data_IF_567102865684
#
_entry.id   IF_567102865684
#
_cell.length_a   1.000
_cell.length_b   1.000
_cell.length_c   1.000
_cell.angle_alpha   90.00
_cell.angle_beta   90.00
_cell.angle_gamma   90.00
#
_symmetry.space_group_name_H-M   'P 1'
#
loop_
_entity.id
_entity.type
_entity.pdbx_description
1 polymer ?
#
# COMPACT_ATOMS: atom_id res chain seq x y z
N UNK A 1 42.70 -30.27 -27.35
CA UNK A 1 41.83 -29.58 -28.15
C UNK A 1 40.04 -30.18 -27.65
N UNK A 2 39.34 -29.22 -27.45
CA UNK A 2 38.09 -29.16 -26.92
C UNK A 2 37.34 -28.68 -27.57
N UNK A 3 35.97 -28.97 -28.71
CA UNK A 3 35.16 -28.75 -29.16
C UNK A 3 33.92 -27.60 -28.65
N UNK A 4 33.90 -26.42 -28.73
CA UNK A 4 32.94 -25.11 -28.93
C UNK A 4 32.09 -25.80 -29.19
N UNK A 5 30.60 -26.44 -28.80
CA UNK A 5 29.29 -26.79 -29.46
C UNK A 5 28.86 -25.94 -29.35
N UNK A 6 29.09 -24.27 -29.42
CA UNK A 6 28.09 -23.35 -29.03
C UNK A 6 28.13 -22.07 -30.26
N UNK A 7 29.01 -22.98 -31.07
CA UNK A 7 29.14 -21.54 -32.28
C UNK A 7 28.59 -21.54 -33.18
N UNK A 8 27.50 -22.38 -33.35
CA UNK A 8 25.86 -22.59 -34.91
C UNK A 8 25.46 -21.22 -34.67
N UNK A 9 26.17 -20.53 -35.76
CA UNK A 9 26.07 -19.44 -36.58
C UNK A 9 24.58 -19.88 -36.95
N UNK A 10 23.62 -18.95 -37.13
CA UNK A 10 22.63 -19.12 -37.80
C UNK A 10 22.62 -19.57 -39.28
N UNK A 11 22.45 -20.57 -40.08
CA UNK A 11 22.07 -21.63 -41.10
C UNK A 11 21.09 -21.28 -41.78
N UNK A 12 21.41 -19.75 -42.63
CA UNK A 12 20.02 -19.19 -43.20
C UNK A 12 20.53 -20.37 -44.55
N UNK A 13 19.36 -20.68 -45.27
CA UNK A 13 19.43 -21.21 -46.62
C UNK A 13 20.02 -20.17 -48.03
N UNK A 14 20.30 -20.97 -48.80
CA UNK A 14 21.03 -20.02 -49.85
C UNK A 14 20.04 -19.30 -50.91
N UNK A 15 19.17 -19.58 -50.42
CA UNK A 15 17.88 -18.58 -51.38
C UNK A 15 17.80 -17.02 -51.04
N UNK A 16 18.27 -16.31 -52.19
CA UNK A 16 19.15 -15.32 -52.08
C UNK A 16 17.06 -14.07 -51.73
N UNK A 17 16.52 -14.35 -52.10
CA UNK A 17 15.48 -13.63 -52.06
C UNK A 17 14.24 -13.76 -50.69
N UNK A 18 14.07 -15.26 -49.90
CA UNK A 18 14.04 -15.40 -49.20
C UNK A 18 14.52 -15.10 -47.34
N UNK A 19 15.81 -14.95 -47.82
CA UNK A 19 17.15 -14.78 -46.75
C UNK A 19 16.83 -13.44 -46.35
N UNK A 20 16.89 -12.38 -47.81
CA UNK A 20 16.87 -11.04 -47.90
C UNK A 20 15.21 -10.73 -47.00
N UNK A 21 13.78 -11.28 -47.58
CA UNK A 21 12.91 -11.17 -46.25
C UNK A 21 12.77 -11.27 -45.02
N UNK A 22 13.79 -12.90 -44.79
CA UNK A 22 13.53 -13.11 -43.55
C UNK A 22 14.81 -12.15 -43.00
N UNK A 23 15.66 -11.80 -43.34
CA UNK A 23 16.30 -10.74 -42.57
C UNK A 23 15.68 -9.66 -41.96
N UNK A 24 14.92 -9.03 -42.93
CA UNK A 24 14.31 -8.03 -42.26
C UNK A 24 12.72 -8.20 -41.52
N UNK A 25 12.27 -8.94 -41.84
CA UNK A 25 10.92 -9.68 -40.86
C UNK A 25 11.19 -10.38 -39.03
N UNK A 26 12.59 -10.89 -39.18
CA UNK A 26 13.41 -11.73 -38.15
C UNK A 26 13.80 -10.20 -37.31
N UNK A 27 14.04 -8.97 -37.80
CA UNK A 27 14.69 -7.88 -36.97
C UNK A 27 13.19 -7.54 -36.23
N UNK A 28 12.23 -7.23 -37.39
CA UNK A 28 11.17 -6.31 -37.06
C UNK A 28 10.20 -7.33 -36.11
N UNK A 29 10.27 -8.03 -35.79
CA UNK A 29 9.34 -8.67 -34.86
C UNK A 29 10.40 -9.17 -33.55
N UNK A 30 11.55 -8.72 -33.68
CA UNK A 30 12.36 -8.91 -32.18
C UNK A 30 11.74 -8.50 -31.32
N UNK A 31 11.33 -8.97 -29.55
CA UNK A 31 11.00 -8.13 -28.35
C UNK A 31 11.92 -7.04 -28.00
N UNK A 32 13.05 -6.75 -28.80
CA UNK A 32 13.96 -6.07 -28.27
C UNK A 32 14.07 -4.95 -29.56
N UNK A 33 14.50 -3.62 -28.94
CA UNK A 33 14.66 -2.44 -30.46
C UNK A 33 15.91 -3.07 -30.77
N UNK A 34 15.82 -2.91 -32.02
CA UNK A 34 17.41 -3.13 -32.88
C UNK A 34 17.81 -1.91 -34.15
N UNK A 35 18.82 -1.60 -34.34
CA UNK A 35 19.06 -0.66 -35.21
C UNK A 35 20.67 -0.76 -35.64
N UNK A 36 20.64 -0.20 -36.43
CA UNK A 36 22.85 -0.08 -37.61
C UNK A 36 22.26 1.15 -37.39
N UNK A 37 23.37 1.60 -37.39
CA UNK A 37 24.66 2.95 -38.24
C UNK A 37 25.62 2.09 -38.44
N UNK A 38 26.08 3.36 -39.90
CA UNK A 38 27.13 3.19 -40.30
C UNK A 38 28.78 3.53 -39.73
N UNK A 39 29.80 3.59 -40.67
CA UNK A 39 30.97 3.49 -40.29
C UNK A 39 31.54 5.06 -39.58
N UNK A 40 30.04 6.07 -39.90
CA UNK A 40 30.44 7.51 -40.04
C UNK A 40 29.20 7.96 -38.91
N UNK A 41 29.28 6.87 -38.36
CA UNK A 41 27.97 6.87 -36.61
C UNK A 41 26.22 7.40 -37.69
N UNK A 42 26.03 7.64 -38.35
CA UNK A 42 25.14 7.73 -39.38
C UNK A 42 23.60 6.33 -39.00
N UNK A 43 22.71 6.75 -38.48
CA UNK A 43 21.32 5.82 -38.39
C UNK A 43 21.26 5.10 -39.39
N UNK A 44 21.25 3.96 -40.12
CA UNK A 44 20.47 3.47 -41.28
C UNK A 44 19.21 2.58 -41.47
N UNK A 45 19.14 1.86 -39.96
CA UNK A 45 17.53 1.41 -39.75
C UNK A 45 17.56 0.99 -38.96
N UNK A 46 16.63 0.87 -38.81
CA UNK A 46 15.95 0.48 -36.84
C UNK A 46 14.12 -0.28 -36.87
N UNK A 47 14.18 -1.04 -36.19
CA UNK A 47 12.87 -1.89 -36.09
C UNK A 47 12.00 -0.97 -34.99
N UNK A 48 10.49 -1.31 -35.44
CA UNK A 48 9.05 -0.70 -34.47
C UNK A 48 9.58 -0.30 -33.25
N UNK A 49 10.66 -1.80 -32.38
CA UNK A 49 10.64 -1.37 -30.95
C UNK A 49 11.58 -0.46 -30.80
N UNK A 50 12.42 -0.01 -31.40
CA UNK A 50 13.14 0.56 -31.44
C UNK A 50 12.95 2.18 -31.11
N UNK A 51 11.76 2.42 -32.27
CA UNK A 51 11.11 3.49 -32.33
C UNK A 51 10.13 3.74 -31.34
N UNK A 52 9.54 2.65 -30.68
CA UNK A 52 9.24 2.71 -29.31
C UNK A 52 9.37 3.08 -28.34
N UNK A 53 10.56 2.64 -28.18
CA UNK A 53 11.87 2.85 -27.08
C UNK A 53 12.25 4.45 -26.82
N UNK A 54 12.72 4.84 -28.23
CA UNK A 54 12.67 6.07 -28.34
C UNK A 54 11.60 7.49 -27.96
N UNK A 55 10.53 6.64 -28.19
CA UNK A 55 9.22 7.64 -28.21
C UNK A 55 8.87 8.32 -29.87
N UNK A 56 10.07 8.46 -30.74
CA UNK A 56 9.69 8.93 -31.96
C UNK A 56 10.44 7.87 -33.23
N UNK A 57 9.64 7.39 -34.82
CA UNK A 57 10.70 7.23 -35.30
C UNK A 57 11.17 8.47 -36.35
N UNK A 58 12.41 8.30 -36.43
CA UNK A 58 13.43 9.46 -36.86
C UNK A 58 13.33 8.97 -38.34
N UNK A 59 13.40 9.79 -39.24
CA UNK A 59 13.49 9.73 -40.57
C UNK A 59 15.08 9.31 -40.85
N UNK A 60 15.60 8.10 -41.14
CA UNK A 60 16.45 7.64 -41.69
C UNK A 60 17.42 8.42 -43.29
N UNK A 61 16.25 8.38 -43.98
CA UNK A 61 16.40 8.59 -45.42
C UNK A 61 17.56 9.74 -45.54
N UNK A 62 17.58 11.11 -45.03
CA UNK A 62 18.48 11.85 -45.24
C UNK A 62 19.71 11.63 -44.55
N UNK A 63 20.39 10.99 -43.71
CA UNK A 63 21.38 10.57 -42.90
C UNK A 63 21.86 11.28 -41.78
N UNK A 64 20.76 11.99 -41.09
CA UNK A 64 21.31 13.59 -40.61
C UNK A 64 21.32 12.70 -38.98
N UNK A 65 20.67 11.45 -38.70
CA UNK A 65 20.69 10.95 -37.14
C UNK A 65 21.61 10.44 -36.66
N UNK A 66 22.17 10.90 -36.06
CA UNK A 66 23.84 9.91 -35.52
C UNK A 66 23.24 9.15 -34.05
N UNK A 67 24.02 8.24 -34.08
CA UNK A 67 24.60 6.97 -33.46
C UNK A 67 22.90 6.36 -32.28
N UNK A 68 21.66 7.01 -32.39
CA UNK A 68 20.59 6.99 -32.02
C UNK A 68 19.17 7.26 -32.64
N UNK A 69 18.27 6.98 -32.70
CA UNK A 69 17.66 7.97 -32.40
C UNK A 69 16.81 8.03 -31.00
N UNK A 70 17.24 8.58 -29.73
CA UNK A 70 16.93 8.95 -28.83
C UNK A 70 17.19 10.54 -28.91
N UNK A 71 16.31 11.00 -28.30
CA UNK A 71 16.47 12.52 -28.15
C UNK A 71 17.50 13.03 -27.24
N UNK A 72 17.91 12.51 -26.00
CA UNK A 72 18.66 12.17 -25.36
C UNK A 72 19.10 10.79 -24.43
N UNK A 73 20.42 10.76 -24.34
CA UNK A 73 20.98 9.62 -23.61
C UNK A 73 21.38 10.00 -22.19
N UNK A 74 21.17 9.47 -21.35
CA UNK A 74 21.79 9.54 -19.53
C UNK A 74 22.78 7.67 -19.31
N UNK A 75 23.44 8.13 -18.23
CA UNK A 75 23.92 7.42 -17.71
C UNK A 75 22.98 6.86 -17.02
N UNK A 76 23.13 5.17 -16.45
CA UNK A 76 22.60 4.64 -15.11
C UNK A 76 21.94 5.58 -13.81
N UNK A 77 23.35 6.52 -13.71
CA UNK A 77 23.14 7.78 -12.66
C UNK A 77 22.11 9.21 -12.52
N UNK A 78 21.76 8.79 -14.25
CA UNK A 78 21.17 10.38 -14.74
C UNK A 78 22.01 11.29 -15.04
N UNK A 79 23.24 10.83 -15.18
CA UNK A 79 23.85 12.01 -16.16
C UNK A 79 23.64 11.97 -17.48
N UNK A 80 23.64 13.99 -17.94
CA UNK A 80 23.37 13.60 -19.59
C UNK A 80 24.64 13.31 -20.27
N UNK A 81 24.57 12.21 -21.20
CA UNK A 81 25.51 11.93 -22.07
C UNK A 81 25.66 12.75 -23.73
N UNK A 82 26.23 13.26 -24.06
CA UNK A 82 26.51 13.61 -25.59
C UNK A 82 26.85 12.53 -26.29
N UNK A 83 26.21 11.99 -27.08
CA UNK A 83 25.95 11.16 -27.92
C UNK A 83 27.67 10.81 -28.93
N UNK A 84 28.23 11.90 -28.84
CA UNK A 84 29.99 11.82 -29.32
C UNK A 84 30.91 11.46 -28.21
N UNK A 85 30.46 11.22 -27.37
CA UNK A 85 31.18 11.02 -26.02
C UNK A 85 30.60 9.41 -25.53
N UNK A 86 29.32 9.33 -26.09
CA UNK A 86 28.79 7.64 -25.97
C UNK A 86 29.76 6.56 -26.18
N UNK A 87 28.79 5.55 -24.94
CA UNK A 87 29.24 4.35 -25.45
C UNK A 87 29.52 3.50 -27.07
N UNK A 88 28.62 4.52 -27.86
CA UNK A 88 27.47 4.26 -29.02
C UNK A 88 29.04 4.71 -30.07
N UNK A 89 29.77 6.19 -29.41
CA UNK A 89 30.94 6.42 -30.53
C UNK A 89 32.19 5.71 -30.30
N UNK A 90 32.42 5.29 -29.07
CA UNK A 90 33.38 4.33 -28.30
C UNK A 90 33.23 3.01 -28.82
N UNK A 91 32.44 2.51 -29.75
CA UNK A 91 32.54 1.33 -30.38
C UNK A 91 32.62 1.41 -31.66
N UNK A 92 33.05 2.65 -32.53
CA UNK A 92 33.25 3.00 -33.58
C UNK A 92 35.01 3.20 -33.62
N UNK A 93 35.43 3.78 -32.50
CA UNK A 93 36.79 3.75 -32.37
C UNK A 93 37.26 2.64 -31.84
N UNK A 94 36.89 1.77 -31.19
CA UNK A 94 37.45 1.23 -30.59
C UNK A 94 37.58 -0.55 -31.12
N UNK A 95 36.50 -0.34 -32.01
CA UNK A 95 36.24 -2.07 -32.81
C UNK A 95 36.14 -3.28 -31.65
N UNK A 96 35.33 -2.68 -30.37
CA UNK A 96 35.13 -3.89 -29.23
C UNK A 96 33.49 -3.43 -28.95
N UNK A 97 32.84 -4.90 -28.80
CA UNK A 97 31.71 -4.83 -28.33
C UNK A 97 31.66 -4.22 -27.03
N UNK A 98 30.81 -3.57 -26.53
CA UNK A 98 30.17 -3.19 -25.39
C UNK A 98 29.09 -4.11 -25.00
N UNK A 99 29.20 -4.73 -23.89
CA UNK A 99 27.46 -5.45 -23.34
C UNK A 99 26.86 -5.38 -22.15
N UNK A 100 25.34 -5.63 -21.85
CA UNK A 100 24.90 -4.89 -20.57
C UNK A 100 25.21 -3.94 -20.35
N UNK A 101 24.89 -3.04 -21.03
CA UNK A 101 25.13 -1.18 -20.84
C UNK A 101 23.92 -0.91 -20.29
N UNK A 102 23.86 -0.49 -18.77
CA UNK A 102 23.13 0.21 -18.87
C UNK A 102 22.62 1.65 -18.94
N UNK A 103 21.25 2.00 -19.75
CA UNK A 103 21.60 3.35 -19.97
C UNK A 103 19.95 4.11 -19.57
N UNK A 104 19.80 4.88 -19.51
CA UNK A 104 18.49 6.11 -19.76
C UNK A 104 18.30 6.91 -21.32
N UNK A 105 17.24 6.47 -21.51
CA UNK A 105 16.53 6.73 -23.18
C UNK A 105 15.96 8.40 -22.77
N UNK A 106 16.24 9.29 -22.74
CA UNK A 106 15.19 10.31 -22.30
C UNK A 106 14.34 10.73 -23.77
N UNK A 107 12.80 10.63 -23.41
CA UNK A 107 11.86 11.05 -24.46
C UNK A 107 12.09 12.96 -24.49
N UNK A 108 11.23 13.04 -25.85
CA UNK A 108 10.83 14.18 -26.15
C UNK A 108 9.77 15.36 -24.71
N UNK A 109 8.96 14.57 -24.82
CA UNK A 109 8.07 14.78 -23.68
C UNK A 109 8.48 14.44 -21.78
N UNK A 110 9.89 13.99 -21.84
CA UNK A 110 10.64 14.21 -20.85
C UNK A 110 10.29 13.12 -19.97
N UNK A 111 9.72 11.59 -20.85
CA UNK A 111 9.76 10.40 -20.04
C UNK A 111 11.24 9.71 -20.25
N UNK A 112 10.82 8.99 -19.36
CA UNK A 112 12.56 8.06 -19.05
C UNK A 112 12.26 6.90 -19.18
N UNK A 113 13.35 6.26 -20.22
CA UNK A 113 12.67 5.26 -20.39
C UNK A 113 14.20 4.25 -20.31
N UNK A 114 14.84 3.16 -18.63
CA UNK A 114 15.77 2.39 -18.31
C UNK A 114 15.91 1.34 -19.70
N UNK A 115 17.02 1.40 -19.82
CA UNK A 115 17.43 0.11 -20.99
C UNK A 115 18.63 -0.59 -20.76
N UNK A 116 18.78 -1.66 -21.17
CA UNK A 116 20.17 -2.39 -21.57
C UNK A 116 20.30 -2.28 -23.01
N UNK A 117 21.71 -1.95 -23.22
CA UNK A 117 22.17 -2.05 -24.33
C UNK A 117 23.31 -2.91 -24.58
N UNK A 118 23.29 -3.71 -25.64
CA UNK A 118 24.24 -4.66 -26.01
C UNK A 118 24.98 -3.73 -27.54
N UNK A 119 25.94 -3.66 -27.71
CA UNK A 119 26.56 -2.25 -28.90
C UNK A 119 27.76 -3.80 -29.46
N UNK A 120 27.12 -3.96 -31.25
CA UNK A 120 28.16 -4.92 -31.38
C UNK A 120 29.16 -3.91 -32.96
N UNK A 121 30.19 -4.04 -32.80
CA UNK A 121 30.80 -3.61 -33.96
C UNK A 121 30.73 -4.47 -35.65
N UNK A 122 30.27 -3.66 -36.59
CA UNK A 122 30.09 -4.66 -37.61
C UNK A 122 31.18 -4.42 -38.73
N UNK A 123 32.16 -5.28 -39.01
CA UNK A 123 33.45 -5.43 -39.91
C UNK A 123 33.25 -6.04 -40.75
N UNK A 124 33.22 -5.79 -42.15
CA UNK A 124 33.31 -5.75 -43.26
C UNK A 124 34.89 -7.33 -43.52
N UNK A 125 34.82 -8.43 -44.52
CA UNK A 125 35.67 -9.55 -44.55
C UNK A 125 37.06 -8.38 -44.59
N UNK A 126 37.59 -7.35 -44.96
CA UNK A 126 38.75 -6.69 -45.05
C UNK A 126 39.00 -6.14 -43.68
N UNK A 127 38.62 -6.53 -42.43
CA UNK A 127 38.74 -6.09 -40.97
C UNK A 127 38.63 -4.72 -40.97
N UNK A 128 37.87 -3.84 -41.93
CA UNK A 128 37.26 -2.35 -42.31
C UNK A 128 36.15 -2.27 -41.60
N UNK A 129 35.45 -1.31 -40.32
CA UNK A 129 34.60 -0.58 -39.92
C UNK A 129 33.38 -0.96 -40.68
N UNK A 130 32.53 -1.21 -40.90
CA UNK A 130 30.73 -1.10 -42.09
C UNK A 130 30.52 0.03 -41.14
N UNK A 131 30.59 -0.54 -39.51
CA UNK A 131 29.27 0.41 -38.80
C UNK A 131 29.17 -0.68 -37.22
N UNK A 132 27.85 -0.29 -36.69
CA UNK A 132 27.62 -0.89 -35.67
C UNK A 132 25.95 -1.55 -35.41
N UNK A 133 25.98 -2.43 -34.75
CA UNK A 133 24.45 -2.95 -34.29
C UNK A 133 24.18 -2.84 -32.89
N UNK A 134 23.23 -2.01 -32.62
CA UNK A 134 22.78 -2.00 -31.22
C UNK A 134 21.86 -2.59 -31.01
N UNK A 135 21.13 -3.24 -29.72
CA UNK A 135 20.11 -4.27 -29.23
C UNK A 135 19.84 -3.18 -28.30
N UNK A 136 18.72 -2.75 -27.62
CA UNK A 136 17.94 -2.09 -26.74
C UNK A 136 16.77 -2.45 -26.06
N UNK A 137 16.92 -3.37 -24.77
CA UNK A 137 15.82 -4.00 -24.09
C UNK A 137 15.18 -2.91 -22.94
N UNK A 138 14.06 -2.50 -23.42
CA UNK A 138 13.17 -1.92 -22.18
C UNK A 138 12.65 -2.58 -20.71
N UNK A 139 13.68 -2.00 -19.88
CA UNK A 139 13.59 -3.02 -18.71
C UNK A 139 12.00 -1.91 -17.49
N UNK A 140 11.89 -1.57 -18.22
CA UNK A 140 10.26 -0.67 -17.30
C UNK A 140 9.46 -1.91 -16.86
N UNK A 141 9.59 -2.91 -17.76
CA UNK A 141 8.55 -4.21 -17.23
C UNK A 141 9.25 -5.10 -15.83
N UNK A 142 10.37 -4.87 -16.02
CA UNK A 142 11.27 -5.63 -15.02
C UNK A 142 11.81 -5.03 -13.94
N UNK A 143 11.55 -3.92 -14.19
CA UNK A 143 11.92 -2.87 -12.71
C UNK A 143 10.14 -3.01 -12.22
N UNK A 144 9.18 -3.00 -12.86
CA UNK A 144 7.83 -3.03 -11.93
C UNK A 144 7.68 -4.60 -11.52
N UNK A 145 7.94 -5.41 -12.29
CA UNK A 145 7.89 -7.18 -11.77
C UNK A 145 8.86 -7.33 -10.52
N UNK A 146 9.79 -6.83 -10.42
CA UNK A 146 10.82 -6.57 -9.37
C UNK A 146 10.56 -6.19 -8.01
N UNK A 147 9.51 -4.34 -8.23
CA UNK A 147 9.39 -3.92 -7.11
C UNK A 147 8.40 -4.44 -6.25
N UNK A 148 6.90 -5.07 -7.55
CA UNK A 148 6.08 -6.15 -7.27
C UNK A 148 6.18 -7.40 -6.28
N UNK A 149 7.29 -7.96 -6.96
CA UNK A 149 7.83 -9.03 -6.21
C UNK A 149 8.18 -8.75 -4.56
N UNK A 150 9.00 -7.31 -4.51
CA UNK A 150 9.69 -7.31 -3.24
C UNK A 150 8.42 -6.45 -2.09
N UNK A 151 7.52 -6.16 -2.92
CA UNK A 151 5.97 -5.47 -2.11
C UNK A 151 5.51 -6.77 -1.72
N UNK A 152 5.08 -7.62 -2.35
CA UNK A 152 4.87 -8.91 -2.24
C UNK A 152 5.28 -9.85 -1.09
N UNK A 153 7.15 -9.99 -1.26
CA UNK A 153 7.40 -10.45 -0.14
C UNK A 153 7.63 -9.38 1.23
N UNK A 154 7.66 -8.66 1.37
CA UNK A 154 7.21 -7.61 2.11
C UNK A 154 6.00 -8.07 2.92
N UNK A 155 5.49 -7.94 2.13
CA UNK A 155 3.58 -8.19 2.75
C UNK A 155 3.71 -9.51 3.52
N UNK A 156 4.12 -10.14 2.79
CA UNK A 156 4.06 -11.84 3.03
C UNK A 156 4.68 -12.22 4.37
N UNK A 157 6.22 -11.19 4.40
CA UNK A 157 6.80 -10.98 5.79
C UNK A 157 5.93 -10.69 6.99
N UNK A 158 5.20 -9.49 6.89
CA UNK A 158 4.44 -8.86 7.68
C UNK A 158 3.72 -9.77 7.99
N UNK A 159 2.80 -9.93 6.86
CA UNK A 159 1.78 -11.27 7.65
C UNK A 159 2.07 -12.35 7.85
N UNK A 160 3.22 -12.81 7.84
CA UNK A 160 3.87 -14.10 8.62
C UNK A 160 3.98 -13.85 10.38
N UNK A 161 4.65 -12.79 10.35
CA UNK A 161 4.92 -12.34 11.76
C UNK A 161 3.87 -11.38 12.56
N UNK A 162 2.75 -11.17 11.44
CA UNK A 162 1.05 -11.14 12.48
C UNK A 162 0.53 -12.40 12.45
N UNK A 163 0.76 -13.52 11.82
CA UNK A 163 0.08 -14.97 12.23
C UNK A 163 0.85 -15.52 13.42
N UNK A 164 2.41 -15.17 13.67
CA UNK A 164 3.26 -15.89 14.49
C UNK A 164 3.03 -14.86 16.03
N UNK A 165 2.49 -13.99 15.84
CA UNK A 165 1.87 -13.17 16.88
C UNK A 165 0.95 -13.62 17.58
N UNK A 166 -0.32 -13.88 16.20
CA UNK A 166 -1.74 -14.11 16.43
C UNK A 166 -1.63 -15.65 17.05
N UNK A 167 -0.79 -16.80 16.91
CA UNK A 167 -0.98 -17.88 17.71
C UNK A 167 -0.02 -17.77 18.52
N UNK A 168 0.80 -16.95 19.34
CA UNK A 168 1.60 -17.11 19.79
C UNK A 168 0.64 -15.97 21.19
N UNK A 169 -0.01 -15.25 20.30
CA UNK A 169 -0.98 -14.15 21.44
C UNK A 169 -2.05 -15.22 21.67
N UNK A 170 -3.12 -16.21 20.84
CA UNK A 170 -3.81 -16.41 21.59
C UNK A 170 -4.29 -17.48 22.28
N UNK A 171 -2.45 -18.33 22.68
CA UNK A 171 -2.52 -19.43 23.93
C UNK A 171 -2.07 -18.72 24.84
N UNK A 172 -0.81 -17.97 24.95
CA UNK A 172 -0.50 -16.65 26.27
C UNK A 172 -1.35 -15.90 26.48
N UNK A 173 -1.95 -15.25 26.03
CA UNK A 173 -3.38 -14.31 26.64
C UNK A 173 -4.66 -15.07 27.22
N UNK A 174 -4.77 -16.12 26.62
CA UNK A 174 -5.86 -17.08 27.82
C UNK A 174 -5.20 -17.09 28.89
N UNK A 175 -3.89 -17.66 28.99
CA UNK A 175 -3.36 -17.94 30.19
C UNK A 175 -3.11 -16.94 30.60
N UNK A 176 -2.93 -15.48 30.38
CA UNK A 176 -2.26 -14.61 31.21
C UNK A 176 -4.17 -13.86 31.76
N UNK A 177 -4.98 -14.38 31.27
CA UNK A 177 -6.69 -14.31 31.77
C UNK A 177 -7.14 -14.75 32.45
N UNK A 178 -6.73 -16.23 32.42
CA UNK A 178 -7.01 -16.90 33.63
C UNK A 178 -5.80 -17.00 35.36
N UNK A 179 -4.79 -16.30 34.95
CA UNK A 179 -4.28 -16.02 35.53
C UNK A 179 -4.44 -14.34 36.40
N UNK A 180 -4.87 -13.33 35.86
CA UNK A 180 -5.71 -12.34 35.95
C UNK A 180 -7.16 -12.58 36.78
N UNK A 181 -7.91 -13.38 36.36
CA UNK A 181 -9.18 -13.84 37.08
C UNK A 181 -8.85 -14.24 38.36
N UNK A 182 -7.60 -15.65 38.39
CA UNK A 182 -7.40 -15.58 39.97
C UNK A 182 -7.05 -14.60 40.82
N UNK A 183 -6.20 -13.78 40.59
CA UNK A 183 -5.46 -12.51 41.05
C UNK A 183 -7.08 -11.57 41.52
N UNK A 184 -8.28 -11.24 40.60
CA UNK A 184 -9.22 -11.06 41.15
C UNK A 184 -10.03 -11.13 41.80
N UNK A 185 -9.98 -12.70 41.86
CA UNK A 185 -10.61 -13.47 42.59
C UNK A 185 -10.10 -13.88 44.24
N UNK A 186 -9.02 -13.59 44.67
CA UNK A 186 -8.07 -13.40 45.29
C UNK A 186 -8.53 -11.73 45.98
N UNK A 187 -8.14 -10.97 45.44
CA UNK A 187 -8.65 -9.72 45.72
C UNK A 187 -9.85 -9.40 46.13
N UNK A 188 -11.07 -9.98 45.46
CA UNK A 188 -12.33 -9.54 45.90
C UNK A 188 -12.42 -10.68 47.37
N UNK A 189 -11.75 -11.79 47.87
CA UNK A 189 -11.90 -12.56 48.73
C UNK A 189 -11.25 -11.57 50.09
N UNK A 190 -9.76 -10.91 49.87
CA UNK A 190 -9.49 -10.26 50.34
C UNK A 190 -10.40 -8.98 51.24
N UNK A 191 -10.97 -8.32 50.23
CA UNK A 191 -12.05 -6.95 50.23
C UNK A 191 -12.70 -7.17 51.52
N UNK A 192 -13.09 -8.30 52.06
CA UNK A 192 -13.92 -8.52 53.37
C UNK A 192 -13.02 -8.56 54.41
N UNK A 193 -12.10 -9.23 54.39
CA UNK A 193 -10.80 -8.86 55.57
C UNK A 193 -10.43 -7.59 55.91
N UNK A 194 -10.18 -7.19 55.30
CA UNK A 194 -9.23 -5.78 54.86
C UNK A 194 -10.50 -4.84 55.90
N UNK A 195 -11.65 -5.04 55.09
CA UNK A 195 -12.58 -4.01 55.54
C UNK A 195 -13.09 -4.39 57.11
N UNK A 196 -13.04 -5.72 57.51
CA UNK A 196 -13.10 -6.07 58.90
C UNK A 196 -12.24 -5.32 59.96
N UNK A 197 -10.99 -5.43 59.30
CA UNK A 197 -9.30 -4.78 59.94
C UNK A 197 -9.64 -3.24 60.00
N UNK A 198 -10.20 -2.99 59.78
CA UNK A 198 -10.30 -1.47 60.43
C UNK A 198 -9.18 -0.23 59.55
N UNK A 199 -8.44 -0.71 58.98
CA UNK A 199 -7.11 -0.06 58.68
C UNK A 199 -7.36 0.74 57.60
N UNK A 200 -7.43 2.12 57.17
CA UNK A 200 -7.80 2.87 55.74
C UNK A 200 -5.89 2.60 55.00
N UNK A 201 -5.11 2.26 56.20
CA UNK A 201 -3.76 2.13 55.19
C UNK A 201 -4.09 0.92 54.13
N UNK A 202 -4.13 0.12 54.41
CA UNK A 202 -4.33 -1.65 53.86
C UNK A 202 -5.34 -1.24 52.49
N UNK A 203 -6.98 -0.53 53.30
CA UNK A 203 -7.98 -0.16 52.27
C UNK A 203 -7.13 0.36 50.91
N UNK A 204 -6.39 1.41 51.51
CA UNK A 204 -5.75 2.49 49.92
C UNK A 204 -4.48 1.22 49.39
N UNK A 205 -4.03 0.29 49.57
CA UNK A 205 -2.95 -0.48 49.31
C UNK A 205 -3.67 -1.44 48.19
N UNK A 206 -4.85 -1.71 48.82
CA UNK A 206 -6.01 -2.80 48.56
C UNK A 206 -6.39 -1.78 47.00
N UNK A 207 -6.91 -1.18 46.94
CA UNK A 207 -7.44 -0.27 46.24
C UNK A 207 -6.74 -0.35 44.43
N UNK A 208 -5.54 0.26 44.60
CA UNK A 208 -4.65 0.56 44.18
C UNK A 208 -4.14 -0.84 43.67
N UNK A 209 -4.22 -1.93 44.38
CA UNK A 209 -4.53 -3.55 43.79
C UNK A 209 -5.01 -3.77 42.24
N UNK A 210 -6.43 -3.25 43.00
CA UNK A 210 -7.25 -3.90 42.51
C UNK A 210 -7.84 -3.03 40.84
N UNK A 211 -7.30 -1.65 40.91
CA UNK A 211 -7.50 -0.95 40.31
C UNK A 211 -5.84 -1.37 38.71
N UNK A 212 -4.98 -2.11 38.91
CA UNK A 212 -4.01 -2.35 38.57
C UNK A 212 -4.12 -3.91 38.08
N UNK A 213 -4.89 -4.62 38.57
CA UNK A 213 -5.36 -5.81 38.43
C UNK A 213 -6.35 -5.84 36.80
N UNK A 214 -7.35 -4.75 37.24
CA UNK A 214 -9.04 -4.39 36.58
C UNK A 214 -8.18 -3.98 35.20
N UNK A 215 -6.95 -2.58 35.26
CA UNK A 215 -6.13 -2.30 34.02
C UNK A 215 -5.43 -3.66 33.17
N UNK A 216 -5.22 -4.41 34.01
CA UNK A 216 -4.16 -5.37 33.10
C UNK A 216 -4.79 -6.45 32.24
N UNK A 217 -6.40 -6.76 33.04
CA UNK A 217 -7.21 -7.43 32.30
C UNK A 217 -7.93 -6.99 31.04
N UNK A 218 -7.98 -5.58 31.34
CA UNK A 218 -8.40 -4.82 30.17
C UNK A 218 -7.75 -4.97 28.82
N UNK A 219 -6.30 -4.93 29.19
CA UNK A 219 -5.26 -4.61 27.73
C UNK A 219 -5.35 -6.45 27.84
N UNK A 220 -5.17 -7.56 28.29
CA UNK A 220 -5.35 -8.77 27.76
C UNK A 220 -6.39 -9.15 27.17
N UNK A 221 -7.95 -8.30 27.31
CA UNK A 221 -9.02 -8.58 26.70
C UNK A 221 -8.79 -8.05 24.93
N UNK A 222 -8.37 -7.15 25.13
CA UNK A 222 -7.89 -5.96 24.19
C UNK A 222 -7.02 -6.67 22.97
N UNK A 223 -5.88 -7.17 23.42
CA UNK A 223 -5.01 -8.36 23.11
C UNK A 223 -6.05 -9.48 22.52
N UNK A 224 -6.13 -10.48 23.42
CA UNK A 224 -7.22 -11.36 23.01
C UNK A 224 -8.39 -11.26 21.32
N UNK A 225 -8.79 -9.61 21.54
CA UNK A 225 -9.51 -9.09 20.26
C UNK A 225 -8.73 -8.94 19.58
N UNK A 226 -7.39 -9.07 19.12
CA UNK A 226 -6.65 -8.90 18.36
C UNK A 226 -5.87 -10.00 17.82
N UNK A 227 -5.79 -10.94 18.80
CA UNK A 227 -5.32 -12.20 18.49
C UNK A 227 -6.19 -13.47 17.73
N UNK A 228 -7.86 -12.81 17.92
CA UNK A 228 -8.49 -13.95 17.52
C UNK A 228 -9.19 -13.76 16.09
N UNK A 229 -8.29 -14.84 14.96
CA UNK A 229 -8.45 -14.93 14.01
C UNK A 229 -10.11 -15.56 13.48
N UNK A 230 -11.17 -14.78 14.57
CA UNK A 230 -12.58 -15.45 14.05
C UNK A 230 -12.94 -15.18 12.52
N UNK A 231 -13.49 -16.47 12.16
CA UNK A 231 -13.74 -16.39 10.90
C UNK A 231 -15.08 -15.17 10.28
N UNK A 232 -14.63 -14.45 9.28
CA UNK A 232 -14.98 -12.91 9.03
C UNK A 232 -16.49 -13.84 8.56
N UNK A 233 -17.42 -13.29 9.48
CA UNK A 233 -19.16 -13.14 8.92
C UNK A 233 -18.80 -12.28 8.49
N UNK A 234 -19.49 -11.52 7.34
CA UNK A 234 -19.39 -10.19 6.65
C UNK A 234 -21.11 -10.23 6.13
N UNK A 235 -21.43 -9.14 7.12
CA UNK A 235 -22.76 -9.30 6.70
C UNK A 235 -23.60 -7.99 5.69
N UNK A 236 -24.64 -7.48 5.36
CA UNK A 236 -24.85 -6.80 4.90
C UNK A 236 -25.62 -5.55 5.61
N UNK A 237 -25.40 -4.34 5.70
CA UNK A 237 -25.45 -3.52 6.99
C UNK A 237 -25.72 -2.34 6.50
N UNK A 238 -27.13 -1.48 7.41
CA UNK A 238 -27.70 -0.52 7.26
C UNK A 238 -26.62 0.15 8.35
N UNK A 239 -25.98 1.50 7.85
CA UNK A 239 -24.63 2.22 8.63
C UNK A 239 -25.95 3.10 9.82
N UNK A 240 -26.99 3.43 9.09
CA UNK A 240 -27.79 3.70 10.02
C UNK A 240 -28.51 3.09 11.19
N UNK A 241 -29.14 2.23 10.99
CA UNK A 241 -30.01 1.57 11.91
C UNK A 241 -28.45 1.31 12.42
N UNK A 242 -27.06 0.80 12.17
CA UNK A 242 -26.27 0.38 13.71
C UNK A 242 -25.85 1.62 13.98
N UNK A 243 -25.75 2.61 14.24
CA UNK A 243 -25.11 4.08 14.19
C UNK A 243 -26.67 4.15 15.93
N UNK A 244 -28.26 4.68 15.04
CA UNK A 244 -28.83 4.48 16.14
C UNK A 244 -29.05 3.38 17.05
N UNK A 245 -28.46 1.74 17.01
CA UNK A 245 -28.22 1.03 17.93
C UNK A 245 -27.57 0.72 18.90
N UNK A 246 -26.15 1.35 18.39
CA UNK A 246 -25.29 2.47 19.28
C UNK A 246 -25.77 3.50 20.24
N UNK A 247 -26.57 4.11 19.74
CA UNK A 247 -26.77 5.37 20.36
C UNK A 247 -26.55 5.78 21.94
N UNK A 248 -27.71 4.88 22.81
CA UNK A 248 -27.25 4.26 23.90
C UNK A 248 -25.29 4.37 24.39
N UNK A 249 -24.87 3.47 24.40
CA UNK A 249 -23.72 2.91 24.37
C UNK A 249 -22.55 4.40 23.65
N UNK A 250 -22.77 4.65 22.90
CA UNK A 250 -21.89 6.39 22.65
C UNK A 250 -22.30 7.52 23.44
N UNK A 251 -23.48 7.43 24.36
CA UNK A 251 -23.98 8.18 24.96
C UNK A 251 -23.13 8.38 26.24
N UNK A 252 -23.64 6.31 26.59
CA UNK A 252 -22.88 6.24 28.19
C UNK A 252 -21.41 6.09 27.81
N UNK A 253 -20.62 6.14 27.10
CA UNK A 253 -18.87 6.37 26.89
C UNK A 253 -18.45 7.99 27.03
N UNK A 254 -19.32 8.47 26.45
CA UNK A 254 -19.36 10.11 26.07
C UNK A 254 -19.61 10.89 27.32
N UNK A 255 -20.49 10.22 28.36
CA UNK A 255 -20.67 11.09 29.78
C UNK A 255 -21.80 12.06 29.22
N UNK A 256 -22.18 12.55 30.82
CA UNK A 256 -23.33 14.33 30.44
C UNK A 256 -22.61 15.05 30.09
N UNK A 257 -21.31 15.20 29.75
CA UNK A 257 -20.24 16.94 29.75
C UNK A 257 -20.45 16.81 27.78
N UNK A 258 -20.55 15.93 27.21
CA UNK A 258 -20.52 15.99 25.83
C UNK A 258 -22.07 15.91 25.30
N UNK A 259 -22.39 16.68 24.20
CA UNK A 259 -23.14 16.45 23.66
C UNK A 259 -23.45 15.87 22.03
N UNK A 260 -24.12 14.69 22.30
CA UNK A 260 -24.09 13.59 21.01
C UNK A 260 -24.85 13.79 20.26
N UNK A 261 -24.04 14.25 18.79
CA UNK A 261 -25.26 14.66 18.04
C UNK A 261 -25.63 13.20 16.47
N UNK A 262 -26.68 12.80 15.94
CA UNK A 262 -26.46 11.85 15.20
C UNK A 262 -26.94 12.70 13.90
N UNK A 263 -26.09 12.66 12.95
CA UNK A 263 -26.65 13.64 11.73
C UNK A 263 -26.62 12.46 10.52
N UNK A 264 -27.83 11.38 10.21
CA UNK A 264 -27.89 10.40 9.78
C UNK A 264 -28.35 10.87 8.15
N UNK A 265 -28.48 10.26 6.72
CA UNK A 265 -28.23 10.48 5.79
C UNK A 265 -30.30 9.62 5.48
N UNK A 266 -30.90 10.03 4.54
CA UNK A 266 -31.97 9.89 4.43
C UNK A 266 -32.30 8.59 3.82
N UNK A 267 -31.37 8.42 2.99
CA UNK A 267 -31.06 7.40 1.76
C UNK A 267 -29.78 6.60 1.86
N UNK A 268 -29.33 6.21 3.51
CA UNK A 268 -27.96 5.85 3.14
C UNK A 268 -27.78 4.15 2.29
N UNK A 269 -26.54 4.18 1.66
CA UNK A 269 -26.50 2.91 1.03
C UNK A 269 -26.04 1.42 1.93
N UNK A 270 -26.44 0.69 1.62
CA UNK A 270 -25.32 -0.42 2.53
C UNK A 270 -24.65 -0.61 2.28
N UNK A 271 -23.90 -1.39 3.33
CA UNK A 271 -21.86 -1.84 3.01
C UNK A 271 -22.00 -3.65 3.80
N UNK A 272 -21.06 -3.93 3.27
CA UNK A 272 -20.56 -5.02 3.55
C UNK A 272 -19.77 -5.21 4.30
N UNK A 273 -19.73 -5.43 5.50
CA UNK A 273 -18.35 -5.92 6.75
C UNK A 273 -19.39 -6.87 8.00
N UNK A 274 -17.86 -7.30 8.92
CA UNK A 274 -18.14 -7.96 10.05
C UNK A 274 -19.13 -6.76 11.39
N UNK A 275 -20.16 -7.29 11.41
CA UNK A 275 -20.64 -5.79 12.12
C UNK A 275 -20.15 -5.58 13.37
N UNK A 276 -19.90 -6.81 14.06
CA UNK A 276 -18.90 -6.47 15.49
C UNK A 276 -17.98 -5.75 15.65
N UNK A 277 -17.36 -5.80 14.32
CA UNK A 277 -15.97 -5.04 14.38
C UNK A 277 -16.15 -3.68 13.47
N UNK A 278 -17.06 -3.26 12.98
CA UNK A 278 -17.28 -2.15 12.83
C UNK A 278 -18.33 -1.10 13.99
N UNK A 279 -18.81 -1.99 14.68
CA UNK A 279 -19.43 -1.58 16.28
C UNK A 279 -17.87 -1.29 17.39
N UNK A 280 -16.84 -1.82 17.26
CA UNK A 280 -15.78 -1.65 18.03
C UNK A 280 -14.77 -0.65 17.26
N UNK A 281 -14.76 -0.64 15.94
CA UNK A 281 -13.92 0.81 15.36
C UNK A 281 -14.87 1.63 15.36
N UNK A 282 -15.99 1.94 15.67
CA UNK A 282 -16.79 3.59 16.41
C UNK A 282 -16.58 3.75 17.80
N UNK A 283 -17.21 2.54 18.78
CA UNK A 283 -16.46 2.93 19.74
C UNK A 283 -14.76 3.48 20.16
N UNK A 284 -14.23 2.84 19.12
CA UNK A 284 -12.98 3.26 19.76
C UNK A 284 -12.14 4.47 19.03
N UNK A 285 -13.18 5.24 18.29
CA UNK A 285 -12.77 6.19 17.59
C UNK A 285 -13.63 7.43 18.61
N UNK A 286 -14.91 7.20 19.37
CA UNK A 286 -15.54 7.46 19.88
C UNK A 286 -14.66 8.08 21.13
N UNK A 287 -14.55 7.23 21.95
CA UNK A 287 -13.14 7.04 22.98
C UNK A 287 -12.55 8.12 22.89
N UNK A 288 -11.62 7.86 21.51
CA UNK A 288 -11.36 8.71 21.31
C UNK A 288 -10.92 10.38 21.43
N UNK A 289 -12.49 10.66 20.92
CA UNK A 289 -13.43 11.70 20.65
C UNK A 289 -13.41 12.39 22.02
N UNK A 290 -13.92 11.32 23.06
CA UNK A 290 -14.36 11.66 24.36
C UNK A 290 -13.00 12.51 25.27
N UNK A 291 -11.86 11.47 24.59
CA UNK A 291 -10.60 11.68 25.49
C UNK A 291 -9.82 13.13 25.12
N UNK A 292 -10.48 13.66 23.81
CA UNK A 292 -10.17 14.91 23.29
C UNK A 292 -10.56 15.92 23.77
N UNK A 293 -11.73 15.90 24.45
CA UNK A 293 -12.94 16.79 25.44
C UNK A 293 -12.96 16.99 27.10
N UNK A 294 -12.41 17.21 27.68
CA UNK A 294 -12.03 16.98 28.83
C UNK A 294 -13.11 17.98 29.74
N UNK A 295 -13.28 18.41 29.48
CA UNK A 295 -14.08 20.13 29.74
C UNK A 295 -15.41 20.05 28.71
N UNK A 296 -15.55 18.94 28.13
CA UNK A 296 -17.31 18.66 27.60
C UNK A 296 -17.22 19.42 25.91
N UNK A 297 -18.03 19.38 25.57
CA UNK A 297 -17.95 19.41 23.68
C UNK A 297 -19.54 18.83 22.86
N UNK A 298 -18.89 18.88 21.51
CA UNK A 298 -19.81 18.44 20.62
C UNK A 298 -19.37 16.89 20.28
N UNK A 299 -19.80 15.93 20.19
CA UNK A 299 -19.85 14.53 19.02
C UNK A 299 -20.71 14.34 18.58
N UNK A 300 -20.17 14.72 16.68
CA UNK A 300 -21.68 14.51 15.89
C UNK A 300 -21.05 12.99 15.44
N UNK A 301 -21.77 11.85 15.00
CA UNK A 301 -21.90 10.90 14.28
C UNK A 301 -22.55 11.37 13.23
N UNK A 302 -21.93 11.47 11.60
CA UNK A 302 -22.65 11.41 11.05
C UNK A 302 -22.53 10.42 9.60
N UNK A 303 -23.62 10.07 8.58
CA UNK A 303 -23.36 9.22 7.42
C UNK A 303 -24.20 10.28 6.60
N UNK A 304 -23.52 9.72 5.20
CA UNK A 304 -23.70 10.12 3.76
C UNK A 304 -22.78 9.23 2.68
N UNK A 305 -23.51 9.07 1.47
CA UNK A 305 -23.19 8.42 0.77
C UNK A 305 -22.29 9.88 0.13
N UNK A 306 -21.24 9.39 -1.00
CA UNK A 306 -19.93 9.55 -1.74
C UNK A 306 -19.80 9.28 -2.69
N UNK A 307 -19.50 9.60 -4.29
CA UNK A 307 -19.39 9.27 -5.12
C UNK A 307 -17.29 9.42 -5.03
N UNK A 308 -16.72 8.05 -5.04
CA UNK A 308 -14.95 9.06 -5.39
C UNK A 308 -14.85 8.36 -5.95
N UNK A 309 -13.97 9.28 -7.03
CA UNK A 309 -12.83 9.61 -8.22
C UNK A 309 -11.45 9.92 -7.52
N UNK A 310 -10.63 9.55 -8.61
CA UNK A 310 -8.98 9.69 -8.61
C UNK A 310 -8.79 11.02 -8.81
N UNK A 311 -9.67 12.26 -8.95
CA UNK A 311 -9.29 13.71 -8.89
C UNK A 311 -9.76 14.50 -7.44
N UNK A 312 -10.98 13.83 -7.27
CA UNK A 312 -11.64 14.19 -5.70
C UNK A 312 -11.09 13.95 -4.18
N UNK A 313 -10.24 12.76 -4.57
CA UNK A 313 -9.78 11.79 -3.80
C UNK A 313 -8.40 11.20 -3.94
N UNK A 314 -7.38 12.34 -3.90
CA UNK A 314 -5.94 12.20 -4.18
C UNK A 314 -5.15 11.51 -3.23
N UNK A 315 -5.53 11.32 -1.81
CA UNK A 315 -4.84 10.69 -0.39
C UNK A 315 -5.86 9.45 -0.68
N UNK A 316 -5.74 8.23 -1.46
CA UNK A 316 -6.08 7.22 -1.44
C UNK A 316 -5.11 5.77 -1.21
N UNK A 317 -5.72 5.01 -0.46
CA UNK A 317 -4.25 4.00 -0.22
C UNK A 317 -4.37 3.15 -1.56
N UNK A 318 -3.40 1.81 -1.50
CA UNK A 318 -3.67 1.18 -3.21
C UNK A 318 -4.69 0.36 -2.87
N UNK A 319 -5.48 0.25 -2.22
CA UNK A 319 -7.16 -0.59 -2.52
C UNK A 319 -7.83 0.12 -3.21
N UNK A 320 -8.00 1.41 -3.24
CA UNK A 320 -8.69 2.46 -4.08
C UNK A 320 -8.87 1.85 -5.49
N UNK A 321 -10.93 2.00 -5.47
CA UNK A 321 -10.88 2.15 -6.76
C UNK A 321 -12.33 3.15 -6.76
N UNK A 322 -12.46 4.23 -7.77
CA UNK A 322 -13.39 4.82 -8.31
C UNK A 322 -14.70 4.73 -7.94
N UNK A 323 -15.57 4.78 -7.14
CA UNK A 323 -17.40 4.35 -7.40
C UNK A 323 -17.90 4.94 -6.16
N UNK A 324 -19.08 4.29 -6.01
CA UNK A 324 -19.89 5.13 -4.94
C UNK A 324 -19.54 4.32 -3.45
N UNK A 325 -19.33 5.55 -2.57
CA UNK A 325 -19.04 4.90 -0.95
C UNK A 325 -19.82 5.12 -0.03
N UNK A 326 -19.87 4.56 1.03
CA UNK A 326 -20.86 5.04 2.05
C UNK A 326 -20.09 5.23 2.95
N UNK A 327 -20.11 6.21 3.72
CA UNK A 327 -19.13 7.37 4.68
C UNK A 327 -19.82 7.35 5.77
N UNK A 328 -19.31 6.95 6.87
CA UNK A 328 -19.43 6.89 8.40
C UNK A 328 -18.26 8.01 8.82
N UNK A 329 -18.60 9.45 9.12
CA UNK A 329 -17.69 10.39 10.12
C UNK A 329 -17.87 10.52 11.73
N UNK A 330 -17.04 10.93 12.24
CA UNK A 330 -17.35 10.95 13.48
C UNK A 330 -16.19 12.09 14.05
N UNK A 331 -16.73 13.33 14.75
CA UNK A 331 -16.12 14.61 14.58
C UNK A 331 -16.69 15.21 15.94
N UNK A 332 -15.72 15.65 16.70
CA UNK A 332 -15.63 15.97 18.22
C UNK A 332 -14.94 17.30 17.80
N UNK A 333 -15.26 18.73 18.91
CA UNK A 333 -14.72 19.72 18.79
C UNK A 333 -13.71 19.89 20.30
N UNK A 334 -12.58 19.17 20.69
CA UNK A 334 -11.61 18.43 21.11
C UNK A 334 -10.99 19.39 21.25
N UNK A 335 -9.35 19.50 21.78
CA UNK A 335 -8.10 19.45 21.55
C UNK A 335 -7.74 18.99 20.58
N UNK A 336 -8.32 18.98 19.27
CA UNK A 336 -7.18 18.47 17.99
C UNK A 336 -5.78 17.98 18.23
N UNK A 337 -5.42 17.55 17.38
CA UNK A 337 -3.80 16.93 16.52
C UNK A 337 -3.29 17.77 16.02
N UNK A 338 -1.87 18.53 16.58
CA UNK A 338 -0.75 18.98 15.87
C UNK A 338 -0.51 17.96 14.29
N UNK A 339 -0.21 19.03 13.47
CA UNK A 339 0.05 18.29 12.29
C UNK A 339 1.66 17.39 12.03
N UNK A 340 2.05 17.86 13.08
CA UNK A 340 3.06 16.77 12.73
C UNK A 340 2.96 15.42 14.01
N UNK A 341 1.84 15.60 14.74
CA UNK A 341 1.70 14.19 15.29
C UNK A 341 0.32 13.64 14.36
N UNK A 342 -0.06 13.76 12.88
CA UNK A 342 -1.11 13.54 12.30
C UNK A 342 -0.68 12.29 11.51
N UNK A 343 1.05 12.21 10.83
CA UNK A 343 1.88 11.43 10.44
C UNK A 343 1.54 10.06 11.11
N UNK A 344 1.90 10.27 12.15
CA UNK A 344 2.18 8.78 13.24
C UNK A 344 0.70 8.72 14.25
N UNK A 345 0.20 9.20 14.26
CA UNK A 345 -1.14 8.71 14.81
C UNK A 345 -1.92 6.94 14.62
N UNK A 346 -1.75 6.72 13.42
CA UNK A 346 -1.70 5.41 12.95
C UNK A 346 -0.52 4.11 12.77
N UNK A 347 0.93 4.86 13.92
CA UNK A 347 1.73 4.01 14.19
C UNK A 347 1.62 3.27 15.49
N UNK A 348 2.12 1.69 15.41
CA UNK A 348 1.23 0.89 16.23
C UNK A 348 1.83 1.53 17.85
N UNK A 349 1.03 1.26 18.72
CA UNK A 349 1.67 1.92 19.97
C UNK A 349 1.64 3.75 20.34
N UNK A 350 1.44 4.04 19.26
CA UNK A 350 1.59 5.76 19.71
C UNK A 350 0.53 6.10 20.53
N UNK A 351 0.34 7.26 21.12
CA UNK A 351 -0.23 8.07 21.63
C UNK A 351 0.42 9.08 22.92
N UNK A 352 -0.42 10.31 22.28
CA UNK A 352 0.11 11.58 22.92
C UNK A 352 -0.62 11.24 24.27
N UNK A 353 -1.17 10.72 25.09
CA UNK A 353 -1.53 10.56 26.09
C UNK A 353 -0.35 10.23 27.41
N UNK A 354 -0.41 10.05 28.63
CA UNK A 354 -0.09 9.85 29.13
C UNK A 354 0.51 8.33 30.13
N UNK A 355 1.76 7.66 30.09
CA UNK A 355 2.06 6.38 30.24
C UNK A 355 0.67 6.06 31.04
N UNK A 356 0.33 4.99 30.15
CA UNK A 356 -1.20 4.11 30.94
C UNK A 356 -1.73 4.45 30.64
N UNK A 357 -2.57 5.78 30.01
CA UNK A 357 -3.79 6.19 29.93
C UNK A 357 -4.36 5.71 28.51
N UNK A 358 -3.66 5.26 27.52
CA UNK A 358 -4.46 4.21 26.14
C UNK A 358 -3.02 3.72 25.73
N UNK A 359 -3.29 2.51 24.91
CA UNK A 359 -2.51 1.60 24.28
C UNK A 359 -1.86 2.04 22.93
N UNK A 360 -2.38 3.05 23.16
CA UNK A 360 -1.80 3.42 20.92
C UNK A 360 -2.42 2.43 20.12
N UNK A 361 -2.93 1.53 20.48
CA UNK A 361 -3.88 0.39 19.04
C UNK A 361 -5.02 0.89 18.24
N UNK A 362 -5.86 1.68 19.36
CA UNK A 362 -7.17 1.72 18.52
C UNK A 362 -7.24 2.23 17.67
N UNK A 363 -6.36 2.97 17.18
CA UNK A 363 -6.55 3.93 15.41
C UNK A 363 -5.90 2.85 14.61
N UNK A 364 -4.88 2.15 14.77
CA UNK A 364 -4.15 1.27 14.32
C UNK A 364 -5.53 0.16 13.84
N UNK A 365 -5.87 -0.06 14.50
CA UNK A 365 -7.19 -1.32 14.46
C UNK A 365 -8.18 -0.97 13.69
N UNK A 366 -8.23 0.13 14.02
CA UNK A 366 -9.97 0.77 12.87
C UNK A 366 -9.20 0.91 11.47
N UNK A 367 -7.86 1.60 10.99
CA UNK A 367 -7.31 1.31 10.05
C UNK A 367 -6.81 0.10 9.03
N UNK A 368 -6.86 -0.57 10.32
CA UNK A 368 -6.75 -2.40 9.53
C UNK A 368 -7.97 -2.74 9.11
N UNK A 369 -8.90 -2.73 10.24
CA UNK A 369 -10.56 -3.18 9.64
C UNK A 369 -11.08 -2.51 8.37
N UNK A 370 -11.12 -0.95 8.41
CA UNK A 370 -11.16 0.15 7.02
C UNK A 370 -10.34 -0.40 5.78
N UNK A 371 -9.38 -1.06 6.17
CA UNK A 371 -8.20 -1.36 4.73
C UNK A 371 -8.93 -2.40 4.36
N UNK A 372 -9.17 -3.74 5.61
CA UNK A 372 -9.90 -5.19 5.27
C UNK A 372 -11.11 -5.00 4.58
N UNK A 373 -11.74 -4.42 4.85
CA UNK A 373 -12.89 -3.95 4.11
C UNK A 373 -12.99 -3.34 2.89
N UNK A 374 -11.63 -3.40 2.39
CA UNK A 374 -11.56 -2.37 1.28
C UNK A 374 -12.08 -1.21 0.99
N UNK A 375 -11.97 -0.11 2.37
CA UNK A 375 -12.06 1.09 2.80
C UNK A 375 -11.27 2.42 2.65
N UNK A 376 -11.18 3.23 2.91
CA UNK A 376 -10.55 4.11 2.80
C UNK A 376 -10.78 4.90 4.38
N UNK A 377 -9.75 5.21 4.87
CA UNK A 377 -9.63 6.52 6.39
C UNK A 377 -9.20 7.58 6.35
N UNK A 378 -9.69 8.73 6.41
CA UNK A 378 -9.04 10.27 6.25
C UNK A 378 -9.08 10.77 7.94
N UNK A 379 -8.34 11.57 8.52
CA UNK A 379 -8.17 12.00 9.46
C UNK A 379 -8.17 13.68 8.93
N UNK A 380 -9.06 14.78 9.42
CA UNK A 380 -8.80 16.51 9.56
C UNK A 380 -8.98 16.78 11.00
N UNK A 381 -7.63 17.20 11.03
CA UNK A 381 -7.67 18.05 12.41
C UNK A 381 -6.99 19.46 13.08
N UNK A 382 -7.42 20.08 13.60
CA UNK A 382 -6.67 21.18 13.82
C UNK A 382 -6.73 21.30 15.42
N UNK A 383 -5.57 21.76 15.84
CA UNK A 383 -5.51 21.97 17.01
C UNK A 383 -5.98 22.99 17.65
N UNK A 384 -6.83 23.23 18.92
CA UNK A 384 -8.27 23.97 18.87
C UNK A 384 -9.54 23.60 18.63
N UNK A 385 -9.13 23.61 17.38
CA UNK A 385 -11.44 23.30 16.70
C UNK A 385 -11.59 22.01 16.39
N UNK A 386 -10.74 20.75 17.00
CA UNK A 386 -11.17 19.41 17.27
C UNK A 386 -11.02 18.20 15.81
N UNK A 387 -11.19 17.38 15.92
CA UNK A 387 -10.82 16.31 15.04
C UNK A 387 -11.82 15.06 14.09
N UNK A 388 -12.19 15.51 13.15
CA UNK A 388 -13.03 14.76 11.88
C UNK A 388 -12.27 13.54 11.52
N UNK A 389 -12.96 12.63 11.49
CA UNK A 389 -11.93 10.68 11.19
C UNK A 389 -13.82 10.46 10.17
N UNK A 390 -13.32 10.26 8.74
CA UNK A 390 -14.15 9.82 8.28
C UNK A 390 -13.84 8.23 7.63
N UNK A 391 -14.43 7.56 7.91
CA UNK A 391 -14.62 6.09 7.17
C UNK A 391 -15.34 5.71 6.05
N UNK A 392 -14.63 5.83 4.96
CA UNK A 392 -15.48 5.41 3.78
C UNK A 392 -15.19 3.48 3.56
N UNK A 393 -16.98 3.12 2.94
CA UNK A 393 -16.79 1.86 2.41
C UNK A 393 -17.64 2.07 0.95
N UNK A 394 -17.03 0.72 0.14
CA UNK A 394 -17.63 0.74 -1.20
C UNK A 394 -19.17 0.05 -0.62
N UNK A 395 -19.99 1.25 -1.37
CA UNK A 395 -21.69 0.52 -1.38
C UNK A 395 -21.62 -1.15 -1.65
N UNK A 396 -22.63 -1.48 -0.80
CA UNK A 396 -23.10 -2.97 -1.01
C UNK A 396 -23.73 -3.01 -2.43
N UNK A 397 -22.94 -4.10 -2.93
CA UNK A 397 -23.04 -4.67 -4.37
C UNK A 397 -22.41 -4.09 -6.15
N UNK A 398 -21.48 -3.02 -5.28
CA UNK A 398 -20.45 -3.03 -5.78
C UNK A 398 -19.47 -4.22 -6.19
N UNK A 399 -18.53 -4.34 -7.62
CA UNK A 399 -17.62 -5.06 -7.83
C UNK A 399 -16.68 -4.92 -6.49
N UNK A 400 -16.52 -3.81 -6.12
CA UNK A 400 -15.32 -3.60 -4.79
C UNK A 400 -15.95 -4.13 -3.61
N UNK A 401 -17.23 -3.64 -3.04
CA UNK A 401 -17.82 -4.77 -1.99
C UNK A 401 -17.74 -6.04 -1.80
N UNK A 402 -17.77 -6.55 -3.39
CA UNK A 402 -17.98 -8.20 -3.84
C UNK A 402 -16.87 -8.73 -3.69
N UNK A 403 -15.78 -8.58 -4.01
CA UNK A 403 -14.49 -8.80 -3.84
C UNK A 403 -13.84 -8.72 -2.25
N UNK A 404 -14.11 -8.50 -0.95
CA UNK A 404 -13.82 -8.38 -0.02
C UNK A 404 -14.03 -10.11 0.83
N UNK A 405 -12.81 -10.87 0.73
CA UNK A 405 -12.74 -12.29 1.06
C UNK A 405 -13.00 -12.46 2.68
N UNK A 406 -14.30 -12.67 2.82
CA UNK A 406 -15.21 -13.62 3.83
C UNK A 406 -16.36 -14.73 3.83
N UNK A 407 -16.92 -15.47 4.93
CA UNK A 407 -17.26 -15.73 4.44
C UNK A 407 -19.09 -15.40 4.37
N UNK A 408 -19.96 -15.62 3.86
CA UNK A 408 -21.01 -14.57 3.95
C UNK A 408 -21.80 -15.29 5.23
N UNK A 409 -22.36 -14.68 5.68
CA UNK A 409 -23.58 -14.67 6.56
C UNK A 409 -24.87 -15.15 6.43
N UNK A 410 -25.29 -15.42 5.09
CA UNK A 410 -26.48 -16.21 4.89
C UNK A 410 -26.78 -17.58 4.88
N UNK A 411 -26.89 -17.53 6.28
CA UNK A 411 -27.79 -18.97 6.69
C UNK A 411 -29.26 -18.33 6.09
N UNK A 412 -29.25 -18.98 4.77
CA UNK A 412 -30.43 -19.56 4.04
C UNK A 412 -31.41 -20.09 5.04
N UNK A 413 -32.62 -18.77 5.47
CA UNK A 413 -34.01 -20.30 6.09
C UNK A 413 -35.14 -20.22 4.95
N UNK A 414 -34.62 -21.39 4.79
CA UNK A 414 -36.45 -21.96 4.36
C UNK A 414 -37.18 -21.91 5.57
#
# INVERSE_FOLDING_TARGET
MADNPLGAGLRLPDDVPLVRKLGHELIEFLPVGVYLCNAAGQLTTYNSKAAEIWGEAPDVSQGKVKYTGAYRLRSEDGAHMPLEQSPLAAVLLSKKPITNLRMIVERRDGSQVPILANIVPLLGKDGNMVGFMNSIQDLRQHAAQEQLQNNLHNALLQAQKMEQIGKVGGGVVHEFTNQLTSLSMSLALMEKEIHDAGSEQLQARYALCREATEKVTQLAEGLLLFARTRPRTLERIDPNQLLLGMSTLVSNEAGQQIHCQFSLATDSSFLRANRQHLESAIINLVTNACAAMPDGGQLTLSTFNIHLDRSNFPQHNANFKPGRYVVIRIEDTGTGIAPEALEHIFAPFYTTRAIGKSTGLGLTMVRSFVTDMNGQLTVTSRLGEGTSVSLYFPCYGTEHSLAITGSDGTSAGE
#
